data_IF_939054990697
#
_entry.id   IF_939054990697
#
_cell.length_a   1.000
_cell.length_b   1.000
_cell.length_c   1.000
_cell.angle_alpha   90.00
_cell.angle_beta   90.00
_cell.angle_gamma   90.00
#
_symmetry.space_group_name_H-M   'P 1'
#
loop_
_entity.id
_entity.type
_entity.pdbx_description
1 polymer ?
#
# COMPACT_ATOMS: atom_id res chain seq x y z
N UNK A 1 -25.06 9.98 -12.79
CA UNK A 1 -23.72 10.64 -11.66
C UNK A 1 -23.11 9.98 -10.44
N UNK A 2 -24.11 9.28 -9.46
CA UNK A 2 -23.80 8.25 -8.51
C UNK A 2 -22.53 7.64 -8.17
N UNK A 3 -21.93 7.15 -9.23
CA UNK A 3 -20.92 6.25 -9.75
C UNK A 3 -19.89 6.83 -9.66
N UNK A 4 -19.48 7.60 -10.18
CA UNK A 4 -18.38 8.07 -10.41
C UNK A 4 -17.51 8.54 -9.18
N UNK A 5 -17.94 9.07 -8.27
CA UNK A 5 -16.97 9.51 -6.93
C UNK A 5 -16.44 8.04 -6.13
N UNK A 6 -17.98 7.60 -6.25
CA UNK A 6 -17.68 5.84 -6.34
C UNK A 6 -16.16 4.88 -6.65
N UNK A 7 -16.21 5.06 -8.15
CA UNK A 7 -15.47 4.64 -8.61
C UNK A 7 -13.79 5.43 -8.84
N UNK A 8 -14.00 6.67 -8.37
CA UNK A 8 -12.56 7.50 -8.14
C UNK A 8 -12.08 7.15 -7.13
N UNK A 9 -13.19 6.78 -5.92
CA UNK A 9 -12.66 6.46 -4.67
C UNK A 9 -11.90 4.88 -4.68
N UNK A 10 -12.40 3.73 -5.21
CA UNK A 10 -12.45 2.78 -5.75
C UNK A 10 -10.66 2.66 -6.55
N UNK A 11 -10.63 3.47 -7.40
CA UNK A 11 -9.29 3.42 -8.07
C UNK A 11 -8.53 4.15 -7.33
N UNK A 12 -8.64 4.99 -6.07
CA UNK A 12 -7.50 5.53 -5.34
C UNK A 12 -6.91 4.46 -4.69
N UNK A 13 -8.19 3.50 -3.64
CA UNK A 13 -7.64 2.50 -3.39
C UNK A 13 -7.00 1.60 -3.84
N UNK A 14 -7.13 1.48 -5.25
CA UNK A 14 -6.61 0.24 -6.16
C UNK A 14 -4.91 1.17 -6.59
N UNK A 15 -4.76 2.41 -6.71
CA UNK A 15 -3.50 2.92 -6.76
C UNK A 15 -2.57 3.23 -5.75
N UNK A 16 -3.10 3.25 -4.37
CA UNK A 16 -2.14 3.02 -3.42
C UNK A 16 -1.54 1.46 -2.97
N UNK A 17 -2.72 0.85 -2.88
CA UNK A 17 -2.27 -0.83 -3.59
C UNK A 17 -1.18 -0.90 -4.26
N UNK A 18 -1.13 -0.49 -5.41
CA UNK A 18 -0.24 -0.45 -6.40
C UNK A 18 1.14 -0.07 -6.16
N UNK A 19 1.13 1.04 -5.30
CA UNK A 19 2.26 1.97 -4.95
C UNK A 19 3.10 0.97 -3.59
N UNK A 20 2.14 0.63 -2.74
CA UNK A 20 2.60 -0.62 -1.65
C UNK A 20 3.15 -1.45 -2.04
N UNK A 21 2.59 -2.33 -3.57
CA UNK A 21 3.26 -3.30 -3.95
C UNK A 21 4.71 -3.19 -4.67
N UNK A 22 4.92 -1.83 -5.40
CA UNK A 22 6.00 -1.27 -5.65
C UNK A 22 6.91 -1.08 -4.88
N UNK A 23 6.47 -0.49 -4.04
CA UNK A 23 7.23 -0.25 -2.40
C UNK A 23 7.77 -1.45 -2.03
N UNK A 24 7.13 -2.32 -1.86
CA UNK A 24 7.56 -3.54 -1.11
C UNK A 24 8.69 -4.64 -2.09
N UNK A 25 8.08 -4.74 -3.74
CA UNK A 25 9.23 -5.39 -4.55
C UNK A 25 10.18 -4.06 -4.74
N UNK A 26 10.31 -3.25 -4.75
CA UNK A 26 11.81 -2.08 -4.72
C UNK A 26 12.62 -2.88 -3.39
N UNK A 27 11.90 -2.71 -2.20
CA UNK A 27 12.81 -3.09 -1.11
C UNK A 27 13.26 -4.44 -1.28
N UNK A 28 12.55 -5.15 -2.24
CA UNK A 28 13.26 -6.85 -2.32
C UNK A 28 14.21 -6.46 -3.15
N UNK A 29 14.85 -5.97 -4.26
CA UNK A 29 15.17 -5.39 -5.25
C UNK A 29 16.55 -5.08 -4.51
N UNK A 30 16.22 -4.11 -3.47
CA UNK A 30 17.13 -3.13 -2.85
C UNK A 30 17.98 -4.56 -1.84
N UNK A 31 17.31 -5.43 -1.11
CA UNK A 31 17.84 -6.10 -0.30
C UNK A 31 18.47 -7.68 -0.90
N UNK A 32 18.12 -8.04 -2.24
CA UNK A 32 18.64 -8.89 -2.61
C UNK A 32 19.69 -8.38 -4.03
N UNK A 33 20.05 -6.90 -3.48
CA UNK A 33 20.79 -6.50 -4.34
C UNK A 33 21.02 -6.06 -5.72
N UNK A 34 19.58 -6.57 -6.47
CA UNK A 34 19.31 -6.42 -7.59
C UNK A 34 19.71 -4.93 -8.14
N UNK A 35 18.72 -4.04 -7.53
CA UNK A 35 19.39 -2.65 -7.92
C UNK A 35 20.18 -1.93 -6.89
N UNK A 36 20.68 -1.21 -7.01
CA UNK A 36 22.04 0.21 -6.26
C UNK A 36 21.30 1.15 -5.79
N UNK A 37 21.06 1.26 -5.09
CA UNK A 37 20.66 2.50 -3.54
C UNK A 37 21.63 3.78 -3.89
N UNK A 38 23.12 3.68 -4.16
CA UNK A 38 23.90 4.47 -4.78
C UNK A 38 23.79 5.16 -5.80
N UNK A 39 22.69 4.71 -7.10
CA UNK A 39 22.30 5.29 -8.14
C UNK A 39 21.21 6.76 -7.68
N UNK A 40 21.36 7.76 -8.01
CA UNK A 40 20.93 8.74 -7.54
C UNK A 40 19.27 8.63 -8.09
N UNK A 41 19.03 8.09 -8.92
CA UNK A 41 17.61 8.04 -9.58
C UNK A 41 17.15 6.92 -8.41
N UNK A 42 17.67 5.83 -8.45
CA UNK A 42 17.32 4.88 -8.04
C UNK A 42 16.55 4.64 -6.32
N UNK A 43 17.18 5.72 -5.64
CA UNK A 43 17.60 6.30 -4.24
C UNK A 43 16.44 7.75 -4.44
N UNK A 44 16.29 8.36 -5.72
CA UNK A 44 15.06 9.02 -5.21
C UNK A 44 13.29 8.35 -5.75
N UNK A 45 13.48 7.44 -6.53
CA UNK A 45 12.52 6.73 -6.55
C UNK A 45 12.18 5.82 -5.23
N UNK A 46 12.85 5.36 -4.26
CA UNK A 46 12.65 4.55 -3.09
C UNK A 46 12.10 5.75 -2.40
N UNK A 47 12.87 6.72 -1.94
CA UNK A 47 12.64 7.95 -1.16
C UNK A 47 10.97 8.18 -1.41
N UNK A 48 10.71 8.73 -2.61
CA UNK A 48 9.14 8.92 -2.72
C UNK A 48 8.56 7.79 -2.43
N UNK A 49 8.84 6.73 -2.95
CA UNK A 49 7.63 5.51 -2.25
C UNK A 49 7.55 5.33 -1.07
N UNK A 50 8.90 6.01 -0.22
CA UNK A 50 8.72 5.31 1.27
C UNK A 50 7.88 6.75 1.58
N UNK A 51 8.45 7.85 1.29
CA UNK A 51 7.35 8.74 1.66
C UNK A 51 5.86 8.85 1.74
N UNK A 52 5.44 8.42 0.80
CA UNK A 52 4.05 7.64 0.58
C UNK A 52 3.51 6.64 1.40
N UNK A 53 5.06 5.69 1.58
CA UNK A 53 4.06 4.52 2.43
C UNK A 53 4.78 4.22 3.64
N UNK A 54 5.79 5.25 4.18
CA UNK A 54 5.99 5.18 5.73
C UNK A 54 5.08 5.40 7.09
N UNK A 55 4.06 6.80 6.12
CA UNK A 55 3.51 7.04 7.29
C UNK A 55 2.56 5.85 7.83
N UNK A 56 1.88 5.22 7.00
CA UNK A 56 1.01 4.34 7.28
C UNK A 56 1.42 3.11 7.49
N UNK A 57 2.73 2.61 7.42
CA UNK A 57 2.94 1.36 7.96
C UNK A 57 3.86 1.59 9.04
N UNK A 58 4.19 2.47 9.80
CA UNK A 58 5.19 3.01 10.74
C UNK A 58 4.28 2.99 11.86
N UNK A 59 3.08 2.78 12.15
CA UNK A 59 2.11 2.68 13.23
C UNK A 59 1.73 1.46 13.18
N UNK A 60 1.75 0.35 12.05
CA UNK A 60 1.73 -1.56 11.77
C UNK A 60 2.46 -1.71 12.40
N UNK A 61 4.06 -1.32 12.10
CA UNK A 61 5.45 -1.80 12.60
C UNK A 61 5.63 -1.89 14.03
N UNK A 62 4.50 -0.69 15.32
CA UNK A 62 5.00 -1.03 16.17
C UNK A 62 4.15 -1.68 16.90
N UNK A 63 3.09 -2.38 16.13
CA UNK A 63 2.11 -3.21 17.02
C UNK A 63 2.50 -4.58 16.44
N UNK A 64 3.38 -4.52 15.37
CA UNK A 64 3.59 -6.39 15.16
C UNK A 64 4.86 -6.22 16.08
N UNK A 65 4.82 -7.68 16.16
CA UNK A 65 6.13 -8.46 16.98
C UNK A 65 7.62 -8.32 15.99
N UNK A 66 8.56 -8.20 16.31
CA UNK A 66 9.57 -7.88 15.95
C UNK A 66 9.90 -9.24 14.65
N UNK A 67 9.66 -9.35 13.80
CA UNK A 67 10.02 -11.04 12.52
C UNK A 67 11.55 -10.93 12.63
N UNK A 68 12.34 -11.24 13.12
CA UNK A 68 13.79 -11.46 12.48
C UNK A 68 13.81 -10.98 10.94
N UNK A 69 13.93 -9.59 11.22
CA UNK A 69 14.40 -8.94 10.58
C UNK A 69 13.57 -8.45 9.01
N UNK A 70 12.65 -9.20 8.38
CA UNK A 70 11.28 -8.74 7.93
C UNK A 70 10.44 -7.87 7.74
N UNK A 71 9.97 -6.85 7.35
CA UNK A 71 9.02 -6.27 7.71
C UNK A 71 7.75 -6.91 7.01
N UNK A 72 6.74 -7.35 7.98
CA UNK A 72 5.08 -8.01 7.63
C UNK A 72 4.32 -6.75 7.49
N UNK A 73 4.61 -5.40 8.24
CA UNK A 73 3.81 -4.32 7.99
C UNK A 73 3.12 -4.06 6.79
N UNK A 74 3.75 -4.08 5.57
CA UNK A 74 2.39 -4.00 4.17
C UNK A 74 1.51 -5.02 4.14
N UNK A 75 1.98 -6.17 4.64
CA UNK A 75 0.83 -7.57 4.13
C UNK A 75 0.26 -6.96 5.07
N UNK A 76 -0.28 -6.53 6.02
CA UNK A 76 -1.33 -5.91 6.99
C UNK A 76 -2.11 -4.97 6.63
N UNK A 77 -0.98 -4.03 5.81
CA UNK A 77 -1.41 -3.01 5.60
C UNK A 77 -2.39 -3.38 4.12
N UNK A 78 -2.23 -4.03 3.37
CA UNK A 78 -2.89 -4.60 2.22
C UNK A 78 -4.16 -5.08 2.63
N UNK A 79 -4.03 -6.22 3.37
CA UNK A 79 -5.21 -6.96 3.85
C UNK A 79 -5.94 -5.67 4.46
N UNK A 80 -5.46 -4.88 5.12
CA UNK A 80 -7.03 -3.68 5.87
C UNK A 80 -7.15 -3.24 4.75
N UNK A 81 -6.50 -2.63 3.72
CA UNK A 81 -7.48 -2.05 2.42
C UNK A 81 -7.64 -2.86 1.66
N UNK A 82 -8.06 -3.76 1.33
CA UNK A 82 -8.70 -4.85 1.02
C UNK A 82 -10.08 -5.06 1.70
N UNK A 83 -9.86 -5.11 3.19
CA UNK A 83 -11.17 -5.23 3.70
C UNK A 83 -12.16 -3.68 3.79
N UNK A 84 -11.15 -2.71 3.65
CA UNK A 84 -11.68 -1.20 3.39
C UNK A 84 -12.49 -1.55 2.13
N UNK A 85 -12.11 -1.75 1.01
CA UNK A 85 -12.50 -1.77 0.04
C UNK A 85 -13.33 -2.62 -0.67
N UNK A 86 -13.29 -3.55 0.33
CA UNK A 86 -14.73 -4.37 0.15
C UNK A 86 -16.02 -4.16 0.41
N UNK A 87 -16.01 -3.63 1.97
CA UNK A 87 -16.53 -3.38 2.84
C UNK A 87 -17.14 -2.12 2.15
N UNK A 88 -16.86 -0.90 1.57
CA UNK A 88 -17.25 -0.01 1.01
C UNK A 88 -17.80 -0.21 -0.18
N UNK A 89 -17.50 -1.46 -0.88
CA UNK A 89 -18.26 -2.19 -2.44
C UNK A 89 -19.71 -2.66 -1.85
N UNK A 90 -19.16 -3.58 -0.70
CA UNK A 90 -20.68 -3.43 0.17
C UNK A 90 -21.56 -2.64 1.12
N UNK A 91 -21.67 -1.85 1.32
CA UNK A 91 -22.07 -0.51 1.71
C UNK A 91 -23.07 0.57 0.58
N UNK A 92 -22.09 0.21 -0.89
CA UNK A 92 -22.62 1.08 -1.68
C UNK A 92 -23.63 0.54 -2.59
N UNK A 93 -23.13 -1.06 -2.57
CA UNK A 93 -24.53 -2.04 -3.21
C UNK A 93 -25.21 -2.07 -2.60
N UNK A 94 -25.04 -2.15 -0.88
CA UNK A 94 -26.61 -2.73 -0.43
C UNK A 94 -27.31 -1.24 -0.20
N UNK A 95 -27.13 0.03 -0.26
CA UNK A 95 -27.44 1.46 -0.21
C UNK A 95 -28.34 1.70 -1.95
N UNK A 96 -28.25 0.77 -2.68
CA UNK A 96 -28.81 1.10 -3.42
C UNK A 96 -29.37 -0.02 -4.46
N UNK A 97 -29.49 -0.37 -3.69
CA UNK A 97 -30.98 -1.89 -3.57
C UNK A 97 -32.34 -1.08 -3.16
N UNK A 98 -32.25 -0.32 -2.57
CA UNK A 98 -33.30 0.20 -1.46
C UNK A 98 -33.49 1.56 -2.41
#
# INVERSE_FOLDING_TARGET
MSNAIFNLLMNIIGLYLFIIFAWVVASWLQMFGVINARNPMVRNILAVLNAFIEPVVNPIRRILPSMGGLDLSPIVLIFGLYFLRDMLVSFYRTGSIF
#
